data_IF_401301897682
#
_entry.id   IF_401301897682
#
_cell.length_a   1.000
_cell.length_b   1.000
_cell.length_c   1.000
_cell.angle_alpha   90.00
_cell.angle_beta   90.00
_cell.angle_gamma   90.00
#
_symmetry.space_group_name_H-M   'P 1'
#
loop_
_entity.id
_entity.type
_entity.pdbx_description
1 polymer ?
#
# COMPACT_ATOMS: atom_id res chain seq x y z
N UNK A 1 -3.01 -20.27 -8.37
CA UNK A 1 -2.26 -20.23 -7.83
C UNK A 1 -1.26 -19.48 -8.18
N UNK A 2 -0.52 -18.46 -7.17
CA UNK A 2 -0.26 -17.55 -7.69
C UNK A 2 1.41 -17.61 -7.92
N UNK A 3 2.59 -17.61 -8.62
CA UNK A 3 3.91 -18.01 -9.63
C UNK A 3 4.63 -17.53 -8.78
N UNK A 4 4.41 -16.98 -7.61
CA UNK A 4 5.08 -16.55 -6.47
C UNK A 4 5.58 -17.73 -5.59
N UNK A 5 4.89 -18.90 -5.44
CA UNK A 5 4.68 -20.31 -4.48
C UNK A 5 5.52 -21.54 -5.38
N UNK A 6 5.77 -21.17 -6.63
CA UNK A 6 6.52 -21.81 -7.60
C UNK A 6 7.93 -21.53 -7.88
N UNK A 7 8.87 -21.47 -6.88
CA UNK A 7 10.03 -21.29 -7.18
C UNK A 7 11.12 -20.17 -8.34
N UNK A 8 10.13 -19.16 -9.21
CA UNK A 8 10.56 -18.78 -9.92
C UNK A 8 11.53 -18.04 -9.73
N UNK A 9 12.43 -17.69 -10.66
CA UNK A 9 14.38 -17.36 -10.68
C UNK A 9 14.47 -15.69 -11.71
N UNK A 10 14.76 -15.01 -11.09
CA UNK A 10 15.80 -14.11 -12.40
C UNK A 10 16.73 -14.60 -12.66
N UNK A 11 17.01 -14.71 -13.97
CA UNK A 11 18.36 -15.01 -14.73
C UNK A 11 18.65 -14.19 -15.90
N UNK A 12 20.10 -13.92 -15.91
CA UNK A 12 20.28 -13.43 -17.56
C UNK A 12 19.86 -14.12 -18.34
N UNK A 13 19.44 -13.74 -19.71
CA UNK A 13 19.26 -14.79 -21.18
C UNK A 13 20.83 -14.74 -22.02
N UNK A 14 21.36 -15.36 -22.89
CA UNK A 14 22.66 -15.14 -23.56
C UNK A 14 22.92 -13.65 -24.35
N UNK A 15 21.57 -13.10 -24.07
CA UNK A 15 21.95 -11.77 -24.63
C UNK A 15 21.93 -11.00 -23.29
N UNK A 16 21.91 -11.01 -22.22
CA UNK A 16 22.10 -10.06 -20.98
C UNK A 16 20.45 -9.67 -21.00
N UNK A 17 20.00 -10.01 -21.58
CA UNK A 17 18.54 -9.79 -20.94
C UNK A 17 18.22 -10.39 -19.35
N UNK A 18 17.22 -9.52 -18.60
CA UNK A 18 16.95 -10.17 -17.96
C UNK A 18 15.60 -11.15 -18.07
N UNK A 19 15.25 -12.71 -16.95
CA UNK A 19 14.21 -12.96 -18.10
C UNK A 19 13.87 -13.77 -16.59
N UNK A 20 12.49 -13.70 -16.30
CA UNK A 20 12.00 -14.74 -14.87
C UNK A 20 11.97 -16.49 -15.64
N UNK A 21 12.35 -17.18 -14.53
CA UNK A 21 12.26 -18.25 -15.22
C UNK A 21 10.92 -19.29 -13.96
N UNK A 22 10.80 -20.28 -14.66
CA UNK A 22 9.59 -21.18 -13.28
C UNK A 22 10.85 -22.33 -12.88
N UNK A 23 10.25 -23.11 -12.27
CA UNK A 23 11.13 -24.12 -11.28
C UNK A 23 11.94 -25.18 -12.25
N UNK A 24 11.27 -25.24 -13.16
CA UNK A 24 11.54 -25.97 -14.50
C UNK A 24 12.61 -25.32 -15.42
N UNK A 25 13.12 -24.28 -15.50
CA UNK A 25 13.78 -23.15 -16.09
C UNK A 25 13.22 -23.13 -17.54
N UNK A 26 11.93 -23.07 -17.35
CA UNK A 26 11.04 -22.66 -18.91
C UNK A 26 10.74 -20.75 -18.08
N UNK A 27 10.98 -19.87 -19.28
CA UNK A 27 10.95 -18.28 -19.59
C UNK A 27 9.57 -18.06 -18.96
N UNK A 28 8.80 -17.64 -17.99
CA UNK A 28 7.68 -17.47 -17.82
C UNK A 28 7.09 -16.07 -18.95
N UNK A 29 5.83 -16.73 -19.67
CA UNK A 29 4.86 -15.84 -20.27
C UNK A 29 4.51 -14.67 -19.75
N UNK A 30 4.85 -13.15 -20.08
CA UNK A 30 4.13 -12.44 -19.11
C UNK A 30 2.53 -12.24 -19.24
N UNK A 31 2.27 -12.89 -20.43
CA UNK A 31 1.01 -12.62 -21.27
C UNK A 31 -0.16 -13.94 -21.03
N UNK A 32 0.65 -14.68 -20.19
CA UNK A 32 -0.19 -15.77 -18.92
C UNK A 32 -0.50 -15.30 -17.58
N UNK A 33 0.41 -14.65 -17.42
CA UNK A 33 0.60 -14.11 -15.59
C UNK A 33 -0.80 -13.63 -15.37
N UNK A 34 -1.78 -14.69 -14.47
CA UNK A 34 -2.43 -14.00 -14.05
C UNK A 34 -2.47 -13.11 -12.69
N UNK A 35 -1.18 -13.01 -12.07
CA UNK A 35 -1.40 -12.05 -10.78
C UNK A 35 0.32 -12.14 -10.56
N UNK A 36 0.55 -10.17 -10.61
CA UNK A 36 1.92 -9.91 -10.35
C UNK A 36 1.77 -9.55 -9.28
N UNK A 37 3.17 -9.68 -8.05
CA UNK A 37 3.31 -9.24 -6.82
C UNK A 37 4.47 -8.09 -7.07
N UNK A 38 4.19 -7.04 -6.87
CA UNK A 38 5.46 -6.04 -6.67
C UNK A 38 6.47 -5.99 -5.37
N UNK A 39 7.48 -6.45 -5.66
CA UNK A 39 9.01 -6.43 -4.17
C UNK A 39 9.23 -5.15 -4.30
N UNK A 40 8.25 -4.25 -3.85
CA UNK A 40 9.24 -3.26 -3.11
C UNK A 40 9.49 -2.95 -2.03
N UNK A 41 10.32 -1.99 -1.28
CA UNK A 41 10.93 -2.08 -0.02
C UNK A 41 9.55 -1.87 0.87
N UNK A 42 9.25 -2.78 1.98
CA UNK A 42 7.80 -2.78 2.89
C UNK A 42 7.68 -1.19 3.17
N UNK A 43 6.18 -0.23 2.33
CA UNK A 43 6.09 0.79 2.77
C UNK A 43 5.99 0.54 4.79
N UNK A 44 6.98 1.24 5.09
CA UNK A 44 7.03 1.68 6.54
C UNK A 44 5.45 2.31 6.79
N UNK A 45 5.17 1.60 8.87
CA UNK A 45 3.41 2.83 9.36
C UNK A 45 3.65 4.26 9.11
N UNK A 46 4.98 4.63 8.80
CA UNK A 46 4.86 6.28 8.86
C UNK A 46 4.59 6.80 7.18
N UNK A 47 5.18 5.91 6.37
CA UNK A 47 4.89 5.81 4.65
C UNK A 47 3.06 5.97 4.47
N UNK A 48 2.65 5.09 5.52
CA UNK A 48 1.12 4.50 5.12
C UNK A 48 0.34 5.58 5.90
N UNK A 49 0.54 5.60 6.86
CA UNK A 49 0.08 7.10 7.49
C UNK A 49 -0.06 8.45 7.13
N UNK A 50 1.05 8.64 6.31
CA UNK A 50 1.19 10.22 5.95
C UNK A 50 0.39 9.91 4.39
N UNK A 51 0.31 8.77 3.88
CA UNK A 51 -0.57 8.55 2.42
C UNK A 51 -1.89 8.20 2.75
N UNK A 52 -2.31 7.69 3.73
CA UNK A 52 -3.62 7.74 4.38
C UNK A 52 -4.24 9.05 4.84
N UNK A 53 -3.41 10.03 5.38
CA UNK A 53 -3.52 11.12 6.37
C UNK A 53 -4.19 12.06 4.79
N UNK A 54 -3.44 12.50 3.83
CA UNK A 54 -3.55 12.60 2.64
C UNK A 54 -5.24 12.57 2.33
N UNK A 55 -5.28 10.97 1.87
CA UNK A 55 -6.60 10.68 1.13
C UNK A 55 -7.81 10.97 2.41
N UNK A 56 -7.65 10.61 3.70
CA UNK A 56 -8.35 11.12 4.77
C UNK A 56 -8.98 12.55 4.77
N UNK A 57 -7.94 13.56 4.90
CA UNK A 57 -8.02 14.94 4.51
C UNK A 57 -9.05 14.91 2.85
N UNK A 58 -8.88 15.00 2.26
CA UNK A 58 -9.39 15.24 0.86
C UNK A 58 -10.83 14.55 1.06
N UNK A 59 -10.89 13.34 1.74
CA UNK A 59 -12.27 13.00 1.81
C UNK A 59 -12.97 13.72 2.91
N UNK A 60 -12.62 13.97 4.01
CA UNK A 60 -12.95 14.88 4.81
C UNK A 60 -13.44 16.42 4.62
N UNK A 61 -13.26 16.85 3.73
CA UNK A 61 -13.17 18.00 2.68
C UNK A 61 -14.26 17.96 1.72
N UNK A 62 -14.17 16.97 0.91
CA UNK A 62 -15.42 16.46 0.47
C UNK A 62 -16.55 16.12 0.78
N UNK A 63 -16.41 15.34 2.14
CA UNK A 63 -17.95 15.20 3.08
C UNK A 63 -18.40 16.44 3.57
N UNK A 64 -18.01 17.44 4.26
CA UNK A 64 -18.29 18.08 5.19
C UNK A 64 -17.74 19.79 5.17
N UNK A 65 -16.50 19.81 4.76
CA UNK A 65 -15.62 20.80 4.46
C UNK A 65 -16.67 22.08 2.95
N UNK A 66 -16.64 20.99 1.95
CA UNK A 66 -17.89 21.74 0.83
C UNK A 66 -19.28 22.24 1.36
N UNK A 67 -19.25 21.30 2.55
CA UNK A 67 -21.08 21.67 2.67
C UNK A 67 -20.72 22.55 3.94
N UNK A 68 -19.90 23.34 4.33
CA UNK A 68 -19.66 24.03 5.45
C UNK A 68 -19.71 23.02 7.18
N UNK A 69 -19.96 22.29 6.77
CA UNK A 69 -20.65 21.14 7.87
C UNK A 69 -19.12 21.02 8.64
N UNK A 70 -19.24 20.38 10.02
CA UNK A 70 -18.21 19.97 11.14
C UNK A 70 -17.87 18.38 10.92
N UNK A 71 -16.80 18.24 10.50
CA UNK A 71 -16.24 16.60 10.69
C UNK A 71 -17.07 15.79 11.99
N UNK A 72 -17.34 14.70 12.21
CA UNK A 72 -17.86 13.49 12.94
C UNK A 72 -16.61 13.72 14.08
N UNK A 73 -16.43 14.02 15.32
CA UNK A 73 -15.71 13.51 16.23
C UNK A 73 -14.86 12.36 16.50
N UNK A 74 -15.48 11.28 15.24
CA UNK A 74 -14.49 10.40 14.96
C UNK A 74 -13.58 10.52 13.68
N UNK A 75 -14.10 11.25 13.04
CA UNK A 75 -12.91 11.97 11.83
C UNK A 75 -11.76 12.60 12.53
N UNK A 76 -12.21 13.24 13.25
CA UNK A 76 -11.42 14.37 13.77
C UNK A 76 -10.60 13.36 14.41
N UNK A 77 -10.66 12.51 15.43
CA UNK A 77 -9.93 11.39 16.28
C UNK A 77 -8.95 10.35 15.29
N UNK A 78 -9.54 10.00 14.04
CA UNK A 78 -9.10 9.11 13.12
C UNK A 78 -8.11 10.13 12.34
N UNK A 79 -8.15 11.39 11.91
CA UNK A 79 -6.99 12.11 10.84
C UNK A 79 -5.67 12.75 12.08
N UNK A 80 -6.19 12.35 13.37
CA UNK A 80 -5.10 13.04 14.68
C UNK A 80 -4.57 11.82 14.87
N UNK A 81 -4.84 10.43 14.79
CA UNK A 81 -4.55 9.45 14.80
C UNK A 81 -3.21 9.20 13.93
N UNK A 82 -4.25 9.44 12.71
CA UNK A 82 -3.06 8.97 11.35
C UNK A 82 -1.74 10.27 11.38
N UNK A 83 -1.99 11.36 11.85
CA UNK A 83 -1.29 12.21 12.23
C UNK A 83 -0.11 12.01 12.98
N UNK A 84 -0.32 11.67 14.21
CA UNK A 84 0.48 11.09 14.96
C UNK A 84 1.24 9.80 14.68
N UNK A 85 0.74 9.26 13.90
CA UNK A 85 1.28 8.18 13.50
C UNK A 85 2.66 8.80 12.41
N UNK A 86 2.02 9.84 11.34
CA UNK A 86 2.70 10.04 10.10
C UNK A 86 3.96 10.90 10.75
N UNK A 87 3.86 11.60 12.31
CA UNK A 87 4.85 12.13 12.37
C UNK A 87 5.99 11.40 13.35
N UNK A 88 5.42 10.49 13.45
CA UNK A 88 6.12 9.53 14.55
C UNK A 88 5.95 10.00 16.19
N UNK A 89 5.28 10.61 16.54
CA UNK A 89 4.75 10.91 17.87
C UNK A 89 4.24 9.62 18.72
N UNK A 90 3.54 8.61 17.58
CA UNK A 90 2.93 7.57 18.09
C UNK A 90 3.64 6.54 17.59
N UNK A 91 4.59 5.69 18.82
CA UNK A 91 5.56 5.03 18.55
C UNK A 91 5.06 3.51 19.03
N UNK A 92 3.72 3.21 19.58
CA UNK A 92 2.85 2.32 20.03
C UNK A 92 1.88 1.74 19.05
N UNK A 93 1.30 2.30 17.95
CA UNK A 93 0.57 2.06 17.13
C UNK A 93 1.45 0.86 16.16
N UNK A 94 1.46 -0.34 15.91
CA UNK A 94 2.02 -0.94 15.04
C UNK A 94 1.03 -1.48 13.65
N UNK A 95 -0.19 -0.57 13.70
CA UNK A 95 -1.09 -0.84 12.17
C UNK A 95 -1.72 0.54 12.20
N UNK A 96 -2.17 0.59 10.93
CA UNK A 96 -3.04 1.96 10.60
C UNK A 96 -4.42 1.65 11.40
N UNK A 97 -5.19 2.80 12.09
CA UNK A 97 -6.39 2.94 12.24
C UNK A 97 -7.07 2.73 11.21
N UNK A 98 -8.22 2.54 11.67
CA UNK A 98 -9.85 2.15 10.73
C UNK A 98 -10.26 3.08 10.47
N UNK A 99 -10.52 3.82 9.24
CA UNK A 99 -11.22 4.65 8.50
C UNK A 99 -12.32 4.09 9.23
N UNK A 100 -13.47 5.59 9.38
CA UNK A 100 -14.81 5.81 9.87
C UNK A 100 -15.29 5.84 8.77
N UNK A 101 -16.53 4.72 8.87
CA UNK A 101 -17.73 4.74 7.97
C UNK A 101 -18.31 6.11 7.83
N UNK A 102 -19.18 6.81 7.23
CA UNK A 102 -19.70 8.22 6.82
C UNK A 102 -21.15 7.53 7.01
#
# INVERSE_FOLDING_TARGET
MDAIHKGASLSAASDGTPQVKDAAGNVIDLANVASTASFGPVETLVQQATSALQRAASASWAAYGMYGETPPATWQTYLTALRAIANGTDKTSTTLPMAPTS
#
